data_IF_139888987236
#
_entry.id   IF_139888987236
#
_cell.length_a   1.000
_cell.length_b   1.000
_cell.length_c   1.000
_cell.angle_alpha   90.00
_cell.angle_beta   90.00
_cell.angle_gamma   90.00
#
_symmetry.space_group_name_H-M   'P 1'
#
loop_
_entity.id
_entity.type
_entity.pdbx_description
1 polymer ?
#
# COMPACT_ATOMS: atom_id res chain seq x y z
N UNK A 1 3.34 -2.52 -21.77
CA UNK A 1 3.25 -1.04 -21.23
C UNK A 1 4.64 -0.31 -20.72
N UNK A 2 5.87 -0.89 -21.00
CA UNK A 2 6.91 -0.27 -20.13
C UNK A 2 8.26 -0.64 -21.81
N UNK A 3 8.76 0.40 -22.38
CA UNK A 3 9.88 0.21 -23.26
C UNK A 3 9.54 1.59 -23.72
N UNK A 4 10.65 1.10 -25.18
CA UNK A 4 11.39 2.56 -25.92
C UNK A 4 9.96 3.62 -26.54
N UNK A 5 8.98 2.96 -26.75
CA UNK A 5 8.01 3.51 -27.04
C UNK A 5 7.08 4.64 -26.13
N UNK A 6 7.55 4.57 -24.56
CA UNK A 6 6.65 5.72 -23.97
C UNK A 6 8.21 7.12 -24.40
N UNK A 7 7.11 7.95 -24.45
CA UNK A 7 7.48 9.22 -24.48
C UNK A 7 8.14 10.14 -23.09
N UNK A 8 8.73 10.89 -22.71
CA UNK A 8 9.48 11.94 -22.44
C UNK A 8 8.75 11.56 -20.57
N UNK A 9 9.44 11.32 -19.57
CA UNK A 9 8.83 10.96 -18.22
C UNK A 9 8.08 12.30 -17.86
N UNK A 10 6.91 12.15 -17.83
CA UNK A 10 5.51 13.56 -17.92
C UNK A 10 4.62 12.88 -16.88
N UNK A 11 4.65 13.52 -15.25
CA UNK A 11 4.09 13.27 -14.36
C UNK A 11 2.74 13.54 -14.73
N UNK A 12 1.84 12.64 -14.91
CA UNK A 12 0.17 12.95 -15.14
C UNK A 12 -0.70 12.09 -14.01
N UNK A 13 -1.71 13.20 -13.48
CA UNK A 13 -1.94 12.95 -12.00
C UNK A 13 -3.30 12.14 -12.57
N UNK A 14 -3.36 10.89 -11.18
CA UNK A 14 -4.83 10.52 -11.00
C UNK A 14 -4.73 9.33 -12.39
N UNK A 15 -3.70 8.92 -13.02
CA UNK A 15 -3.54 7.85 -14.12
C UNK A 15 -1.91 7.01 -13.86
N UNK A 16 -2.11 6.26 -14.98
CA UNK A 16 -0.66 5.74 -14.88
C UNK A 16 0.52 6.25 -15.74
N UNK A 17 1.56 6.80 -15.13
CA UNK A 17 2.73 7.01 -15.93
C UNK A 17 4.12 6.38 -15.91
N UNK A 18 5.03 6.49 -16.87
CA UNK A 18 6.33 6.23 -16.17
C UNK A 18 7.13 7.25 -15.47
N UNK A 19 7.76 6.37 -14.43
CA UNK A 19 8.38 7.50 -13.25
C UNK A 19 10.02 7.49 -13.75
N UNK A 20 10.58 8.38 -13.29
CA UNK A 20 11.61 8.47 -13.28
C UNK A 20 12.76 7.57 -13.29
N UNK A 21 12.54 6.12 -12.63
CA UNK A 21 13.01 4.90 -12.63
C UNK A 21 12.57 4.07 -13.40
N UNK A 22 12.42 4.89 -14.39
CA UNK A 22 11.01 3.93 -16.00
C UNK A 22 10.45 3.21 -15.38
N UNK A 23 9.90 2.75 -14.45
CA UNK A 23 8.42 1.93 -13.64
C UNK A 23 7.04 2.33 -14.09
N UNK A 24 6.41 1.59 -13.89
CA UNK A 24 5.09 1.89 -14.22
C UNK A 24 4.43 2.34 -13.27
N UNK A 25 4.45 3.67 -12.68
CA UNK A 25 3.65 4.08 -11.52
C UNK A 25 2.09 4.32 -11.35
N UNK A 26 1.40 4.41 -10.09
CA UNK A 26 0.12 5.12 -10.44
C UNK A 26 0.75 6.68 -9.34
N UNK A 27 0.23 7.80 -10.18
CA UNK A 27 0.44 9.01 -9.45
C UNK A 27 -0.60 9.74 -9.14
N UNK A 28 -0.81 10.30 -7.82
CA UNK A 28 -1.68 11.05 -7.39
C UNK A 28 -1.44 12.33 -7.89
N UNK A 29 -1.44 13.52 -7.59
CA UNK A 29 -0.95 14.94 -8.08
C UNK A 29 0.45 15.46 -7.01
N UNK A 30 0.42 14.76 -6.37
CA UNK A 30 1.75 14.76 -5.33
C UNK A 30 2.60 13.63 -4.95
N UNK A 31 2.20 12.40 -4.89
CA UNK A 31 2.64 11.33 -4.84
C UNK A 31 2.29 10.09 -5.84
N UNK A 32 3.27 9.34 -5.72
CA UNK A 32 3.25 7.90 -6.69
C UNK A 32 2.66 6.97 -5.32
N UNK A 33 1.39 5.64 -5.78
CA UNK A 33 1.14 4.98 -4.58
C UNK A 33 1.45 3.47 -5.36
N UNK A 34 1.98 3.35 -6.64
CA UNK A 34 2.44 1.83 -6.52
C UNK A 34 3.48 1.96 -7.50
N UNK A 35 4.08 1.33 -7.79
CA UNK A 35 5.33 0.65 -8.71
C UNK A 35 4.81 -0.35 -9.06
N UNK A 36 5.58 -0.56 -10.62
CA UNK A 36 5.08 -1.92 -11.34
C UNK A 36 6.22 -2.04 -12.38
N UNK A 37 6.83 -3.18 -12.55
CA UNK A 37 8.40 -3.53 -12.85
C UNK A 37 8.04 -3.38 -14.60
N UNK A 38 6.60 -4.20 -15.07
CA UNK A 38 6.03 -4.02 -16.71
C UNK A 38 4.57 -4.71 -16.24
N UNK A 39 3.74 -4.33 -16.92
CA UNK A 39 2.18 -4.62 -16.96
C UNK A 39 2.03 -4.66 -18.48
N UNK A 40 1.28 -5.93 -19.00
CA UNK A 40 0.44 -5.93 -20.07
C UNK A 40 -1.35 -6.76 -19.66
N UNK A 41 -1.93 -6.58 -20.78
CA UNK A 41 -3.38 -6.84 -21.25
C UNK A 41 -3.39 -8.15 -21.74
N UNK A 42 -4.19 -9.33 -21.76
CA UNK A 42 -4.37 -9.92 -22.78
C UNK A 42 -5.63 -9.52 -23.40
N UNK A 43 -6.18 -10.58 -24.71
CA UNK A 43 -7.53 -10.60 -24.98
C UNK A 43 -8.67 -10.80 -24.47
N UNK A 44 -8.41 -11.69 -23.11
CA UNK A 44 -9.28 -12.00 -22.05
C UNK A 44 -9.70 -10.89 -21.29
N UNK A 45 -9.54 -9.55 -21.06
CA UNK A 45 -9.24 -8.69 -20.10
C UNK A 45 -8.92 -9.56 -18.69
N UNK A 46 -7.63 -10.10 -18.48
CA UNK A 46 -6.74 -10.17 -17.70
C UNK A 46 -5.65 -9.05 -17.94
N UNK A 47 -5.45 -8.04 -17.00
CA UNK A 47 -4.15 -7.45 -16.85
C UNK A 47 -3.08 -8.58 -15.75
N UNK A 48 -2.23 -8.47 -16.15
CA UNK A 48 -0.66 -9.19 -15.72
C UNK A 48 -0.13 -7.95 -15.58
N UNK A 49 0.17 -7.64 -13.96
CA UNK A 49 1.68 -6.90 -13.37
C UNK A 49 2.63 -8.06 -13.07
N UNK A 50 4.01 -7.24 -13.80
CA UNK A 50 4.96 -7.76 -13.11
C UNK A 50 5.59 -7.61 -12.34
N UNK A 51 6.41 -8.13 -11.45
CA UNK A 51 6.91 -8.22 -10.44
C UNK A 51 8.52 -8.64 -10.33
N UNK A 52 9.65 -7.97 -10.20
CA UNK A 52 10.63 -8.78 -9.98
C UNK A 52 12.15 -8.55 -8.49
N UNK A 53 12.35 -9.86 -8.38
CA UNK A 53 13.01 -9.30 -7.07
C UNK A 53 14.20 -9.96 -6.49
N UNK A 54 15.55 -9.62 -6.57
CA UNK A 54 16.95 -10.43 -6.23
C UNK A 54 16.46 -11.77 -4.65
N UNK A 55 15.48 -10.87 -3.80
CA UNK A 55 14.99 -11.47 -2.30
C UNK A 55 14.87 -12.69 -2.31
N UNK A 56 15.49 -13.30 -1.54
CA UNK A 56 15.84 -14.77 -1.20
C UNK A 56 13.82 -15.31 -0.49
N UNK A 57 13.69 -13.85 0.48
CA UNK A 57 12.15 -14.16 1.02
C UNK A 57 11.30 -13.17 0.88
N UNK A 58 10.03 -14.19 0.31
CA UNK A 58 8.97 -13.11 -0.16
C UNK A 58 8.13 -12.72 0.69
N UNK A 59 8.06 -13.03 1.64
CA UNK A 59 6.80 -12.37 2.98
C UNK A 59 7.10 -10.72 2.15
N UNK A 60 7.73 -10.20 2.98
CA UNK A 60 7.24 -8.93 2.48
C UNK A 60 6.92 -8.20 1.23
N UNK A 61 7.18 -9.17 0.31
CA UNK A 61 7.14 -9.33 -1.19
C UNK A 61 5.24 -9.27 -1.19
N UNK A 62 4.73 -10.32 -0.80
CA UNK A 62 3.13 -10.68 -0.18
C UNK A 62 2.45 -9.19 -0.25
N UNK A 63 2.24 -9.06 0.40
CA UNK A 63 2.07 -7.31 0.93
C UNK A 63 1.97 -6.48 0.39
N UNK A 64 3.22 -6.37 -0.41
CA UNK A 64 3.24 -5.41 -1.44
C UNK A 64 2.41 -6.24 -2.97
N UNK A 65 2.66 -7.30 -3.10
CA UNK A 65 1.30 -7.83 -4.35
C UNK A 65 -0.11 -7.53 -3.77
N UNK A 66 -0.28 -7.56 -2.94
CA UNK A 66 -1.64 -7.27 -2.31
C UNK A 66 -1.83 -5.97 -2.66
N UNK A 67 -1.58 -4.74 -1.81
CA UNK A 67 -1.82 -3.74 -2.12
C UNK A 67 -1.57 -3.30 -4.00
N UNK A 68 -1.05 -3.34 -4.74
CA UNK A 68 -0.41 -3.63 -6.03
C UNK A 68 -1.71 -4.17 -6.70
N UNK A 69 -2.44 -5.56 -6.43
CA UNK A 69 -3.56 -5.93 -7.00
C UNK A 69 -4.95 -4.60 -6.41
N UNK A 70 -5.01 -4.42 -5.26
CA UNK A 70 -5.78 -3.71 -4.58
C UNK A 70 -5.87 -2.69 -5.29
N UNK A 71 -5.08 -1.91 -5.94
CA UNK A 71 -4.72 -0.72 -7.11
C UNK A 71 -5.59 -1.18 -7.90
N UNK A 72 -5.04 -2.13 -8.43
CA UNK A 72 -5.48 -2.34 -10.00
C UNK A 72 -6.60 -2.64 -10.09
N UNK A 73 -7.33 -3.72 -9.36
CA UNK A 73 -8.39 -3.98 -9.18
C UNK A 73 -9.83 -2.71 -9.11
N UNK A 74 -9.31 -1.63 -8.30
CA UNK A 74 -9.82 -0.17 -8.20
C UNK A 74 -10.12 0.56 -9.48
N UNK A 75 -8.67 0.53 -10.29
CA UNK A 75 -8.58 1.61 -11.92
C UNK A 75 -8.62 0.31 -13.05
N UNK A 76 -9.13 -0.89 -12.20
CA UNK A 76 -9.76 -1.56 -13.60
C UNK A 76 -10.41 -2.48 -13.18
N UNK A 77 -12.03 -2.11 -12.82
CA UNK A 77 -12.89 -3.01 -12.15
C UNK A 77 -12.97 -3.92 -12.96
N UNK A 78 -13.14 -4.38 -14.57
CA UNK A 78 -13.50 -5.07 -15.64
C UNK A 78 -12.26 -5.96 -15.89
N UNK A 79 -11.26 -6.11 -15.32
CA UNK A 79 -10.23 -6.73 -15.50
C UNK A 79 -10.16 -7.96 -14.49
N UNK A 80 -9.30 -9.04 -14.79
CA UNK A 80 -9.19 -9.75 -13.93
C UNK A 80 -7.43 -10.14 -13.79
N UNK A 81 -7.49 -9.24 -12.75
CA UNK A 81 -5.80 -8.83 -11.86
C UNK A 81 -5.13 -10.28 -11.69
N UNK A 82 -3.81 -10.25 -12.35
CA UNK A 82 -2.60 -11.09 -12.38
C UNK A 82 -1.66 -10.76 -12.06
N UNK A 83 -0.53 -11.58 -11.79
CA UNK A 83 0.48 -10.85 -11.37
C UNK A 83 1.45 -12.11 -12.03
N UNK A 84 2.72 -11.69 -12.38
CA UNK A 84 4.05 -12.84 -12.73
C UNK A 84 5.33 -12.20 -11.76
N UNK A 85 5.71 -13.20 -11.48
CA UNK A 85 6.42 -13.03 -10.47
C UNK A 85 7.96 -13.69 -10.53
N UNK A 86 9.08 -12.80 -11.09
CA UNK A 86 10.03 -13.01 -11.52
C UNK A 86 10.61 -12.95 -10.30
N UNK A 87 11.45 -14.55 -9.70
CA UNK A 87 12.22 -14.67 -8.70
C UNK A 87 13.84 -15.54 -9.25
N UNK A 88 14.74 -14.90 -8.37
CA UNK A 88 16.24 -16.11 -8.39
C UNK A 88 15.56 -17.59 -7.62
N UNK A 89 16.25 -18.93 -8.23
CA UNK A 89 16.36 -20.07 -7.85
C UNK A 89 16.76 -19.85 -6.28
N UNK A 90 16.39 -20.92 -5.44
CA UNK A 90 16.51 -21.15 -4.40
C UNK A 90 15.55 -19.68 -3.44
N UNK A 91 14.69 -19.10 -4.23
CA UNK A 91 13.70 -18.38 -2.86
C UNK A 91 12.75 -19.04 -2.61
N UNK A 92 12.54 -18.95 -0.97
CA UNK A 92 11.86 -19.32 -0.30
C UNK A 92 10.45 -18.73 0.21
N UNK A 93 9.12 -19.61 0.29
CA UNK A 93 7.98 -19.08 0.72
C UNK A 93 7.45 -19.29 -0.66
N UNK A 94 7.85 -18.76 -1.96
CA UNK A 94 7.20 -19.18 -3.16
C UNK A 94 5.17 -19.77 -3.18
N UNK A 95 5.12 -20.99 -2.37
CA UNK A 95 4.36 -21.42 -1.78
C UNK A 95 2.89 -21.04 -1.17
N UNK A 96 3.48 -19.56 -0.60
CA UNK A 96 2.11 -18.70 0.10
C UNK A 96 1.79 -17.90 -0.49
N UNK A 97 2.17 -17.86 -2.55
CA UNK A 97 1.67 -16.78 -2.84
C UNK A 97 0.47 -17.54 -3.49
N UNK A 98 -0.77 -16.00 -3.31
CA UNK A 98 -1.94 -16.18 -3.46
C UNK A 98 -2.05 -16.73 -5.18
N UNK A 99 -3.34 -17.12 -5.29
CA UNK A 99 -3.71 -18.15 -6.93
C UNK A 99 -3.63 -17.13 -7.90
N UNK A 100 -3.65 -15.27 -7.42
CA UNK A 100 -3.36 -14.59 -8.83
C UNK A 100 -1.67 -14.39 -9.43
N UNK A 101 -1.04 -15.33 -8.84
CA UNK A 101 0.76 -14.80 -8.33
C UNK A 101 0.73 -15.89 -9.21
N UNK A 102 1.70 -16.27 -10.78
CA UNK A 102 2.46 -16.93 -10.95
C UNK A 102 3.74 -17.01 -11.15
N UNK A 103 4.69 -17.61 -10.93
CA UNK A 103 6.32 -17.20 -10.26
C UNK A 103 6.82 -18.14 -11.43
N UNK A 104 7.85 -17.40 -12.12
CA UNK A 104 9.08 -17.74 -12.79
C UNK A 104 10.39 -17.86 -12.40
N UNK A 105 11.54 -18.46 -12.21
CA UNK A 105 12.39 -18.68 -11.20
C UNK A 105 13.40 -18.17 -12.67
N UNK A 106 14.48 -17.64 -11.98
CA UNK A 106 15.51 -17.02 -13.28
C UNK A 106 16.58 -17.74 -12.41
N UNK A 107 18.07 -18.08 -13.20
CA UNK A 107 19.50 -17.87 -12.55
C UNK A 107 19.87 -16.51 -11.98
N UNK A 108 20.29 -16.97 -10.13
CA UNK A 108 21.04 -15.46 -10.26
C UNK A 108 21.69 -14.99 -10.90
N UNK A 109 22.17 -13.78 -10.82
CA UNK A 109 22.86 -12.27 -11.18
C UNK A 109 24.34 -12.90 -11.01
N UNK A 110 25.28 -13.27 -11.72
CA UNK A 110 26.67 -13.39 -11.83
C UNK A 110 27.52 -11.85 -11.65
N UNK A 111 27.86 -11.37 -10.75
CA UNK A 111 28.70 -10.10 -11.22
C UNK A 111 30.00 -10.34 -12.04
N UNK A 112 30.76 -11.76 -11.79
CA UNK A 112 31.85 -12.76 -12.43
C UNK A 112 31.32 -12.36 -13.46
N UNK A 113 30.16 -13.23 -14.13
CA UNK A 113 30.32 -13.49 -15.56
C UNK A 113 29.95 -12.33 -15.92
N UNK A 114 29.73 -11.70 -15.43
CA UNK A 114 29.09 -9.76 -16.80
C UNK A 114 30.76 -8.68 -16.70
N UNK A 115 31.55 -9.17 -15.67
CA UNK A 115 33.07 -9.05 -15.44
C UNK A 115 33.39 -9.29 -17.13
N UNK A 116 33.45 -10.17 -16.50
CA UNK A 116 34.65 -11.14 -17.72
C UNK A 116 34.08 -10.92 -19.13
N UNK A 117 33.05 -11.08 -19.02
CA UNK A 117 31.89 -10.57 -20.22
C UNK A 117 32.53 -8.88 -20.77
N UNK A 118 32.61 -7.89 -19.72
CA UNK A 118 33.01 -6.34 -20.43
C UNK A 118 34.46 -6.06 -20.70
N UNK A 119 35.35 -7.24 -19.85
CA UNK A 119 36.68 -7.47 -19.77
C UNK A 119 37.30 -7.97 -21.13
N UNK A 120 36.76 -8.92 -21.62
CA UNK A 120 37.24 -9.18 -22.28
C UNK A 120 37.56 -8.72 -24.18
N UNK A 121 38.95 -8.51 -24.21
CA UNK A 121 39.50 -6.87 -25.27
C UNK A 121 39.37 -7.51 -26.41
N UNK A 122 39.36 -8.81 -27.33
CA UNK A 122 38.10 -8.92 -28.20
C UNK A 122 36.72 -7.48 -28.71
N UNK A 123 37.10 -6.59 -29.40
CA UNK A 123 36.10 -5.77 -29.89
C UNK A 123 34.51 -6.65 -30.24
N UNK A 124 33.94 -6.95 -29.61
CA UNK A 124 32.71 -7.55 -29.41
C UNK A 124 32.13 -6.65 -30.64
N UNK A 125 31.40 -7.14 -32.02
CA UNK A 125 30.65 -6.29 -32.60
C UNK A 125 29.08 -6.36 -31.77
N UNK A 126 28.95 -4.93 -31.45
CA UNK A 126 27.68 -5.17 -30.35
C UNK A 126 26.45 -4.65 -31.37
N UNK A 127 25.61 -5.85 -31.48
CA UNK A 127 24.45 -5.61 -32.11
C UNK A 127 23.72 -4.82 -32.12
N UNK A 128 23.08 -4.14 -32.73
CA UNK A 128 22.13 -2.95 -33.06
C UNK A 128 20.80 -3.78 -31.92
N UNK A 129 20.51 -2.78 -31.13
CA UNK A 129 19.28 -3.06 -30.64
C UNK A 129 17.99 -3.24 -31.19
N UNK A 130 17.71 -4.37 -30.79
CA UNK A 130 16.11 -4.46 -31.51
C UNK A 130 15.03 -3.88 -30.57
N UNK A 131 14.86 -2.60 -31.70
CA UNK A 131 13.64 -1.56 -31.59
C UNK A 131 12.07 -2.19 -31.63
N UNK A 132 11.34 -3.25 -30.90
CA UNK A 132 9.72 -3.80 -31.32
C UNK A 132 8.64 -2.49 -31.12
N UNK A 133 8.75 -2.49 -32.40
CA UNK A 133 7.55 -1.49 -32.46
C UNK A 133 6.02 -2.19 -33.07
N UNK A 134 5.27 -2.15 -32.49
CA UNK A 134 3.52 -2.49 -32.38
C UNK A 134 2.76 -1.59 -31.89
N UNK A 135 1.53 -1.81 -32.82
CA UNK A 135 0.59 -0.89 -32.67
C UNK A 135 -0.40 -1.37 -30.87
N UNK A 136 0.01 -2.67 -30.45
CA UNK A 136 0.21 -3.04 -29.08
C UNK A 136 1.05 -2.76 -27.85
N UNK A 137 1.73 -1.58 -28.16
CA UNK A 137 2.64 -1.24 -27.61
C UNK A 137 2.20 0.67 -27.51
N UNK A 138 1.31 0.35 -25.98
CA UNK A 138 0.72 1.91 -25.58
C UNK A 138 1.23 2.16 -24.44
N UNK A 139 1.14 3.74 -24.22
CA UNK A 139 1.96 4.70 -23.35
C UNK A 139 1.09 4.28 -22.20
N UNK A 140 1.72 4.13 -21.33
CA UNK A 140 1.38 4.35 -19.62
C UNK A 140 -0.39 5.56 -19.66
N UNK A 141 0.11 6.30 -19.85
CA UNK A 141 -0.93 7.46 -19.32
C UNK A 141 -2.54 7.16 -20.21
N UNK A 142 -2.07 6.86 -21.34
CA UNK A 142 -3.31 6.85 -22.48
C UNK A 142 -4.60 5.59 -22.06
N UNK A 143 -4.05 4.87 -21.19
CA UNK A 143 -5.10 4.12 -20.76
C UNK A 143 -6.31 4.56 -20.15
N UNK A 144 -7.16 4.19 -20.60
CA UNK A 144 -8.60 4.87 -19.21
C UNK A 144 -8.62 4.43 -18.66
N UNK A 145 -8.56 4.74 -17.47
CA UNK A 145 -8.43 4.21 -16.07
C UNK A 145 -10.15 4.52 -15.54
N UNK A 146 -11.03 3.43 -14.59
CA UNK A 146 -11.69 4.12 -13.89
C UNK A 146 -11.32 5.09 -12.85
N UNK A 147 -12.04 6.23 -12.54
CA UNK A 147 -12.12 7.48 -12.24
C UNK A 147 -11.59 6.94 -10.62
N UNK A 148 -10.20 7.31 -9.65
CA UNK A 148 -9.63 6.90 -8.65
C UNK A 148 -8.93 8.04 -8.10
N UNK A 149 -10.02 8.83 -6.76
CA UNK A 149 -9.15 10.07 -6.39
C UNK A 149 -8.78 9.74 -4.79
N UNK A 150 -7.64 9.02 -4.72
CA UNK A 150 -6.69 8.82 -3.27
C UNK A 150 -7.20 9.72 -2.19
N UNK A 151 -7.00 10.75 -2.03
CA UNK A 151 -7.26 11.58 -0.87
C UNK A 151 -8.78 12.28 -0.13
N UNK A 152 -9.46 12.02 -1.80
CA UNK A 152 -10.76 12.14 -1.61
C UNK A 152 -11.90 11.04 -1.38
N UNK A 153 -11.18 9.75 -1.68
CA UNK A 153 -11.58 8.38 -1.27
C UNK A 153 -11.49 8.22 -0.13
N UNK A 154 -10.29 8.65 0.52
CA UNK A 154 -9.99 8.18 2.52
C UNK A 154 -10.93 9.08 2.88
N UNK A 155 -11.07 10.17 2.69
CA UNK A 155 -11.74 11.40 3.32
C UNK A 155 -13.35 10.70 3.32
N UNK A 156 -13.72 10.34 2.22
CA UNK A 156 -15.29 9.84 2.24
C UNK A 156 -15.41 8.53 3.17
N UNK A 157 -14.27 7.72 2.90
CA UNK A 157 -13.66 6.55 4.06
C UNK A 157 -13.95 6.29 5.49
N UNK A 158 -13.37 7.90 5.78
CA UNK A 158 -13.16 8.55 7.32
C UNK A 158 -14.86 9.12 7.85
N UNK A 159 -15.32 10.15 6.91
CA UNK A 159 -16.44 10.50 7.07
C UNK A 159 -17.41 9.38 7.26
N UNK A 160 -17.69 8.19 6.14
CA UNK A 160 -18.73 7.38 6.33
C UNK A 160 -18.50 6.39 7.56
N UNK A 161 -17.26 5.95 8.40
CA UNK A 161 -16.67 5.10 9.43
C UNK A 161 -17.55 5.72 10.57
N UNK A 162 -17.40 6.74 10.16
CA UNK A 162 -17.96 8.14 11.56
C UNK A 162 -19.35 8.84 11.23
N UNK A 163 -20.18 8.46 10.35
CA UNK A 163 -21.32 8.79 9.90
C UNK A 163 -22.35 8.17 11.45
N UNK A 164 -22.36 7.24 11.73
CA UNK A 164 -23.27 6.74 12.47
C UNK A 164 -23.68 7.47 13.77
N UNK A 165 -24.98 8.11 14.15
CA UNK A 165 -25.56 8.57 15.07
C UNK A 165 -25.26 7.48 16.16
N UNK A 166 -25.60 6.29 16.54
CA UNK A 166 -25.14 5.23 17.85
C UNK A 166 -23.97 4.47 17.96
N UNK A 167 -23.24 4.26 16.95
CA UNK A 167 -21.96 3.61 16.86
C UNK A 167 -20.60 4.71 16.51
N UNK A 168 -19.62 4.16 17.49
CA UNK A 168 -18.71 4.78 17.46
C UNK A 168 -17.80 4.37 15.88
N UNK A 169 -17.87 3.62 15.16
CA UNK A 169 -17.36 3.10 14.05
C UNK A 169 -18.82 2.26 13.01
N UNK A 170 -19.18 2.57 12.13
CA UNK A 170 -19.86 1.57 11.36
C UNK A 170 -18.96 0.22 10.72
N UNK A 171 -19.25 -0.95 11.70
CA UNK A 171 -18.74 -2.35 11.16
C UNK A 171 -19.61 -2.70 9.88
N UNK A 172 -20.89 -2.70 8.88
CA UNK A 172 -21.25 -2.95 8.41
C UNK A 172 -20.71 -2.51 7.07
N UNK A 173 -20.08 -1.05 7.39
CA UNK A 173 -19.39 -0.28 6.03
C UNK A 173 -18.37 -1.23 6.25
N UNK A 174 -17.24 -0.98 7.11
CA UNK A 174 -16.08 -1.26 7.15
C UNK A 174 -15.84 -2.57 6.60
N UNK A 175 -16.62 -3.17 6.82
CA UNK A 175 -16.66 -4.89 6.18
C UNK A 175 -17.14 -5.42 5.01
N UNK A 176 -17.83 -4.43 4.60
CA UNK A 176 -18.50 -4.19 2.99
C UNK A 176 -17.39 -4.66 2.02
N UNK A 177 -17.26 -5.79 1.07
CA UNK A 177 -16.53 -6.01 0.08
C UNK A 177 -15.77 -4.79 -0.60
N UNK A 178 -16.88 -4.14 -0.62
CA UNK A 178 -16.01 -2.20 -1.37
C UNK A 178 -14.69 -1.91 -0.80
N UNK A 179 -15.19 -1.89 0.72
CA UNK A 179 -14.67 -0.83 1.65
C UNK A 179 -13.16 -1.79 1.89
N UNK A 180 -13.56 -2.98 2.36
CA UNK A 180 -12.05 -4.33 1.99
C UNK A 180 -11.27 -4.09 0.47
N UNK A 181 -11.68 -3.76 0.06
CA UNK A 181 -10.71 -3.34 -1.19
C UNK A 181 -10.22 -2.41 -1.28
N UNK A 182 -10.27 -0.97 -0.57
CA UNK A 182 -9.68 -0.13 -0.08
C UNK A 182 -8.89 -0.49 1.04
N UNK A 183 -9.37 -1.15 1.73
CA UNK A 183 -8.73 -1.22 2.96
C UNK A 183 -7.15 -2.16 2.98
N UNK A 184 -7.02 -2.69 1.98
CA UNK A 184 -5.98 -3.49 1.53
C UNK A 184 -5.39 -2.96 0.32
N UNK A 185 -5.70 -1.43 0.01
CA UNK A 185 -4.80 -0.21 -0.66
C UNK A 185 -3.98 0.03 0.40
N UNK A 186 -5.03 1.12 1.45
CA UNK A 186 -4.17 1.87 2.01
C UNK A 186 -3.88 0.94 3.20
N UNK A 187 -4.12 0.04 3.51
CA UNK A 187 -3.78 -1.00 4.97
C UNK A 187 -4.19 -0.07 6.50
N UNK A 188 -4.56 1.11 6.08
CA UNK A 188 -5.59 1.85 7.26
C UNK A 188 -6.29 2.44 6.85
N UNK A 189 -7.36 2.51 8.19
CA UNK A 189 -8.08 3.71 7.77
C UNK A 189 -8.16 4.56 9.07
N UNK A 190 -9.02 6.25 9.27
CA UNK A 190 -8.37 6.42 9.69
C UNK A 190 -9.96 7.41 10.35
N UNK A 191 -10.41 6.93 11.63
CA UNK A 191 -11.27 7.14 12.53
C UNK A 191 -11.59 8.39 13.26
N UNK A 192 -10.52 8.79 14.32
CA UNK A 192 -10.36 10.07 15.23
C UNK A 192 -9.21 10.40 15.23
N UNK A 193 -9.30 10.85 16.63
CA UNK A 193 -8.45 11.34 17.32
C UNK A 193 -8.07 11.03 18.84
N UNK A 194 -7.09 11.31 20.08
CA UNK A 194 -7.28 11.33 21.28
C UNK A 194 -6.13 12.75 21.19
N UNK A 195 -7.01 13.00 22.62
CA UNK A 195 -5.98 14.03 23.57
C UNK A 195 -4.50 13.59 23.98
N UNK A 196 -3.81 14.28 23.91
CA UNK A 196 -2.70 13.53 24.30
C UNK A 196 -2.82 13.17 25.97
N UNK A 197 -3.10 13.58 26.60
CA UNK A 197 -3.67 13.11 27.81
C UNK A 197 -4.23 11.78 27.95
N UNK A 198 -5.39 11.71 26.95
CA UNK A 198 -5.74 10.13 27.08
C UNK A 198 -5.06 9.57 26.21
N UNK A 199 -4.42 9.63 25.30
CA UNK A 199 -3.38 8.55 24.98
C UNK A 199 -2.40 7.89 25.62
N UNK A 200 -1.47 8.76 26.64
CA UNK A 200 -0.42 8.67 27.77
C UNK A 200 -0.83 7.39 28.64
N UNK A 201 -2.58 7.17 28.22
CA UNK A 201 -2.96 5.99 29.27
C UNK A 201 -2.93 4.94 27.89
N UNK A 202 -2.65 4.74 26.95
CA UNK A 202 -2.65 3.41 26.58
C UNK A 202 -0.90 3.50 25.63
N UNK A 203 -0.19 4.34 25.43
CA UNK A 203 1.22 4.86 24.95
C UNK A 203 1.76 5.40 25.94
N UNK A 204 3.08 5.11 25.86
CA UNK A 204 4.18 5.36 26.29
C UNK A 204 4.95 5.87 25.83
N UNK A 205 4.86 7.67 26.46
CA UNK A 205 5.02 9.04 25.90
C UNK A 205 5.95 9.23 27.53
N UNK A 206 7.29 10.13 26.93
CA UNK A 206 8.17 10.54 27.76
C UNK A 206 7.41 11.75 28.28
N UNK A 207 7.79 12.60 29.41
CA UNK A 207 7.27 13.87 29.99
C UNK A 207 8.45 14.93 28.69
N UNK A 208 8.02 15.86 28.49
CA UNK A 208 7.76 16.85 27.69
C UNK A 208 8.51 16.29 25.98
N UNK A 209 8.66 15.19 25.80
CA UNK A 209 8.50 14.49 24.58
C UNK A 209 7.30 15.09 23.48
N UNK A 210 6.13 15.37 23.88
CA UNK A 210 5.41 16.01 22.99
C UNK A 210 4.57 17.06 23.36
N UNK A 211 4.10 18.12 22.66
CA UNK A 211 2.94 19.66 23.25
C UNK A 211 1.86 18.99 23.58
N UNK A 212 1.30 19.30 24.63
CA UNK A 212 0.33 19.43 25.26
C UNK A 212 -1.09 19.09 24.29
N UNK A 213 -1.20 20.17 23.85
CA UNK A 213 -2.10 20.55 22.65
C UNK A 213 -1.91 19.34 21.11
N UNK A 214 -1.15 18.79 21.61
CA UNK A 214 -0.84 17.39 20.60
C UNK A 214 -1.77 16.32 20.25
N UNK A 215 -2.12 16.14 18.90
CA UNK A 215 -3.67 15.40 18.40
C UNK A 215 -3.15 13.68 18.60
N UNK A 216 -3.45 12.68 19.10
CA UNK A 216 -2.95 11.46 18.53
C UNK A 216 -4.18 10.94 17.55
N UNK A 217 -3.41 10.92 16.24
CA UNK A 217 -4.62 10.26 15.00
C UNK A 217 -4.76 8.48 15.57
N UNK A 218 -5.87 8.46 15.75
CA UNK A 218 -6.77 7.02 15.80
C UNK A 218 -6.78 6.36 14.11
N UNK A 219 -6.14 5.05 14.03
CA UNK A 219 -6.60 4.44 12.69
C UNK A 219 -6.55 2.82 12.91
N UNK A 220 -7.24 2.56 12.46
CA UNK A 220 -7.49 0.39 11.87
C UNK A 220 -7.00 0.41 10.55
N UNK A 221 -5.87 -0.35 11.94
CA UNK A 221 -5.04 -1.23 10.74
C UNK A 221 -5.15 -2.52 10.12
N UNK A 222 -4.77 -3.19 9.17
CA UNK A 222 -5.75 -4.05 8.49
C UNK A 222 -3.66 -5.30 8.32
N UNK A 223 -3.89 -6.08 9.90
CA UNK A 223 -2.94 -7.25 9.51
C UNK A 223 -2.73 -8.09 8.31
N UNK A 224 -1.60 -8.58 8.49
CA UNK A 224 -1.59 -9.13 7.19
C UNK A 224 -2.54 -10.78 7.43
N UNK A 225 -3.21 -11.24 8.48
CA UNK A 225 -3.89 -12.00 9.29
C UNK A 225 -5.63 -11.77 8.83
N UNK A 226 -5.56 -10.45 8.22
CA UNK A 226 -6.42 -9.97 7.66
C UNK A 226 -7.58 -9.14 9.38
N UNK A 227 -6.62 -9.16 10.24
CA UNK A 227 -7.27 -8.62 11.60
C UNK A 227 -7.03 -7.48 11.36
N UNK A 228 -8.16 -6.66 12.20
CA UNK A 228 -8.24 -5.17 11.69
C UNK A 228 -7.83 -4.50 13.29
N UNK A 229 -6.12 -3.74 13.72
CA UNK A 229 -5.99 -3.10 15.22
C UNK A 229 -6.01 -2.09 14.69
N UNK A 230 -6.04 -1.24 16.07
CA UNK A 230 -5.77 0.12 16.45
C UNK A 230 -4.46 0.78 16.31
N UNK A 231 -3.77 1.29 15.77
CA UNK A 231 -2.68 2.04 15.76
C UNK A 231 -2.68 3.83 15.86
N UNK A 232 -1.64 4.11 16.50
CA UNK A 232 -1.83 5.65 17.43
C UNK A 232 -0.55 6.30 16.00
N UNK A 233 -1.04 7.62 16.15
CA UNK A 233 -0.19 8.73 15.33
C UNK A 233 0.28 9.84 15.60
N UNK A 234 1.56 10.24 16.04
CA UNK A 234 1.67 11.62 16.95
C UNK A 234 2.47 12.53 15.41
N UNK A 235 2.18 13.62 15.23
CA UNK A 235 2.39 14.29 14.06
C UNK A 235 3.36 15.69 14.42
N UNK A 236 4.36 15.60 14.67
CA UNK A 236 4.95 16.98 15.21
C UNK A 236 5.39 17.77 14.68
N UNK A 237 5.23 17.89 12.91
CA UNK A 237 5.39 18.43 11.73
C UNK A 237 4.75 17.73 10.55
N UNK A 238 4.38 18.89 9.40
CA UNK A 238 4.29 18.34 8.15
C UNK A 238 5.38 16.95 7.66
N UNK A 239 6.81 16.79 8.42
CA UNK A 239 7.17 15.69 7.47
C UNK A 239 7.54 14.44 8.80
N UNK A 240 7.51 15.03 10.20
CA UNK A 240 7.40 14.30 11.13
C UNK A 240 6.74 13.53 11.86
N UNK A 241 7.06 11.99 11.57
CA UNK A 241 5.56 11.44 12.20
C UNK A 241 5.42 9.89 12.79
N UNK A 242 5.43 9.57 13.78
CA UNK A 242 5.27 8.21 14.72
C UNK A 242 4.72 7.53 14.54
N UNK A 243 4.42 6.19 14.92
CA UNK A 243 3.85 5.27 14.59
C UNK A 243 3.99 4.89 16.14
N UNK A 244 2.87 4.04 16.85
CA UNK A 244 2.68 3.49 18.30
C UNK A 244 1.63 2.47 17.41
N UNK A 245 2.34 1.07 17.77
CA UNK A 245 1.91 -0.16 18.02
C UNK A 245 1.76 -0.55 18.39
N UNK A 246 0.66 -2.15 18.82
CA UNK A 246 1.32 -3.03 19.52
C UNK A 246 1.15 -4.55 18.77
N UNK A 247 2.20 -5.12 19.65
CA UNK A 247 2.39 -6.72 18.64
C UNK A 247 1.36 -7.33 19.27
N UNK A 248 1.46 -9.01 18.73
CA UNK A 248 0.84 -9.88 19.15
C UNK A 248 0.97 -10.26 20.28
N UNK A 249 1.72 -9.77 21.24
CA UNK A 249 1.88 -9.92 22.87
C UNK A 249 1.75 -8.96 22.97
N UNK A 250 1.41 -7.91 22.82
CA UNK A 250 0.84 -6.53 23.63
C UNK A 250 1.73 -6.21 23.62
N UNK A 251 3.26 -5.90 23.60
CA UNK A 251 4.14 -5.00 23.34
C UNK A 251 4.14 -3.93 22.65
N UNK A 252 4.41 -2.63 23.08
CA UNK A 252 4.27 -1.48 22.40
C UNK A 252 5.30 -0.80 21.64
N UNK A 253 5.58 -0.88 20.25
CA UNK A 253 6.57 -0.72 19.20
C UNK A 253 6.43 0.80 18.54
N UNK A 254 7.37 2.04 18.85
CA UNK A 254 7.40 3.01 17.96
C UNK A 254 8.26 3.47 16.91
N UNK A 255 7.83 3.40 16.20
CA UNK A 255 8.65 3.76 14.90
C UNK A 255 8.19 5.32 14.17
N UNK A 256 9.48 5.72 13.71
CA UNK A 256 9.66 7.19 13.07
C UNK A 256 9.32 6.75 11.48
N UNK A 257 8.39 7.43 11.08
CA UNK A 257 7.77 7.41 9.21
C UNK A 257 8.70 8.10 8.55
N UNK A 258 8.84 7.54 7.35
CA UNK A 258 9.75 7.98 6.44
C UNK A 258 8.55 9.87 6.21
N UNK A 259 9.92 10.45 6.06
CA UNK A 259 9.34 11.99 6.19
C UNK A 259 8.55 12.20 4.41
N UNK A 260 9.02 11.17 3.92
CA UNK A 260 8.47 11.43 2.17
C UNK A 260 7.85 10.37 2.15
N UNK A 261 6.92 9.40 2.54
CA UNK A 261 5.59 8.48 2.83
C UNK A 261 4.75 9.20 2.80
N UNK A 262 3.84 8.32 2.14
CA UNK A 262 2.74 8.48 1.66
C UNK A 262 1.80 8.48 2.98
N UNK A 263 2.32 7.78 4.31
CA UNK A 263 1.60 8.35 5.40
C UNK A 263 1.73 9.30 5.96
N UNK A 264 2.49 9.85 5.73
CA UNK A 264 2.70 11.79 6.76
C UNK A 264 1.68 12.03 5.86
N UNK A 265 1.82 12.26 4.66
CA UNK A 265 0.11 12.99 3.88
C UNK A 265 -0.61 12.75 4.10
N UNK A 266 -1.08 11.47 4.62
CA UNK A 266 -2.17 10.99 4.51
C UNK A 266 -2.93 11.61 6.15
N UNK A 267 -1.39 11.11 7.29
CA UNK A 267 -2.22 11.42 8.57
C UNK A 267 -2.09 12.82 8.74
N UNK A 268 -1.44 13.68 7.74
CA UNK A 268 -1.63 15.10 8.04
C UNK A 268 -2.76 16.06 7.20
N UNK A 269 -3.70 14.87 5.63
CA UNK A 269 -4.45 15.36 5.28
C UNK A 269 -5.39 14.71 6.03
N UNK A 270 -5.99 13.93 7.01
CA UNK A 270 -6.50 13.57 7.62
C UNK A 270 -7.47 14.33 9.03
N UNK A 271 -5.76 14.77 9.64
CA UNK A 271 -5.70 15.44 10.63
C UNK A 271 -6.65 17.01 11.05
N UNK A 272 -6.27 17.23 9.39
CA UNK A 272 -6.60 18.88 8.81
C UNK A 272 -7.85 18.70 8.88
N UNK A 273 -8.88 17.30 8.33
CA UNK A 273 -10.49 16.85 7.98
C UNK A 273 -10.74 17.02 9.43
N UNK A 274 -10.35 16.19 10.38
CA UNK A 274 -11.16 15.86 11.92
C UNK A 274 -11.53 17.27 12.54
N UNK A 275 -12.46 17.66 12.87
CA UNK A 275 -12.56 18.81 13.55
C UNK A 275 -13.03 18.18 15.09
N UNK A 276 -13.76 18.54 15.70
CA UNK A 276 -14.00 17.99 17.70
C UNK A 276 -14.94 16.93 17.61
N UNK A 277 -16.14 16.86 16.40
CA UNK A 277 -16.65 15.40 16.68
C UNK A 277 -15.90 14.03 16.36
N UNK A 278 -14.61 13.52 15.60
CA UNK A 278 -13.60 13.03 15.68
C UNK A 278 -12.85 12.32 17.22
N UNK A 279 -12.99 13.47 18.12
CA UNK A 279 -12.40 13.26 19.29
C UNK A 279 -12.76 12.14 19.73
N UNK A 280 -11.97 11.24 20.26
CA UNK A 280 -11.99 9.81 20.79
C UNK A 280 -12.14 9.95 22.28
N UNK A 281 -12.82 8.96 22.84
CA UNK A 281 -12.88 8.79 24.63
C UNK A 281 -12.04 7.62 24.85
N UNK A 282 -11.49 7.27 25.89
CA UNK A 282 -10.73 5.87 26.30
C UNK A 282 -11.86 5.15 26.09
N UNK A 283 -13.57 5.35 26.71
CA UNK A 283 -14.45 4.15 25.96
C UNK A 283 -14.70 3.65 25.14
N UNK A 284 -14.61 4.92 24.33
CA UNK A 284 -14.27 4.89 22.65
C UNK A 284 -13.25 3.86 21.75
N UNK A 285 -12.62 3.61 22.59
CA UNK A 285 -11.43 2.96 22.20
C UNK A 285 -11.48 1.49 22.64
N UNK A 286 -11.71 1.29 23.83
CA UNK A 286 -11.98 0.28 24.69
C UNK A 286 -13.28 -0.47 23.38
N UNK A 287 -14.17 0.16 22.94
CA UNK A 287 -15.35 -0.67 22.85
C UNK A 287 -14.88 -0.82 21.06
N UNK A 288 -14.03 -0.19 20.34
CA UNK A 288 -13.77 -0.54 18.82
C UNK A 288 -12.71 -1.80 19.17
N UNK A 289 -12.00 -2.11 19.88
CA UNK A 289 -10.92 -2.74 20.55
C UNK A 289 -11.52 -4.31 20.29
N UNK A 290 -12.67 -4.04 21.25
CA UNK A 290 -13.41 -5.32 21.50
C UNK A 290 -14.42 -5.36 20.39
N UNK A 291 -15.00 -4.37 19.87
CA UNK A 291 -15.94 -5.20 18.36
C UNK A 291 -15.43 -5.72 17.10
N UNK A 292 -13.69 -4.85 17.14
CA UNK A 292 -13.19 -5.28 15.50
C UNK A 292 -12.36 -6.96 16.19
N UNK A 293 -12.12 -6.90 17.27
CA UNK A 293 -11.18 -8.26 17.78
C UNK A 293 -12.83 -9.89 18.01
N UNK A 294 -14.04 -9.34 18.23
CA UNK A 294 -14.81 -10.20 18.03
C UNK A 294 -15.29 -10.48 16.63
N UNK A 295 -15.40 -9.45 16.04
CA UNK A 295 -15.66 -10.02 14.36
C UNK A 295 -14.70 -10.58 14.05
N UNK A 296 -13.51 -10.22 14.24
CA UNK A 296 -12.46 -11.65 13.69
C UNK A 296 -12.25 -12.80 14.54
N UNK A 297 -12.63 -13.37 15.71
CA UNK A 297 -12.65 -14.03 16.06
C UNK A 297 -14.00 -14.93 15.48
N UNK A 298 -14.95 -14.42 15.24
CA UNK A 298 -16.44 -15.36 14.68
C UNK A 298 -16.08 -15.38 13.08
N UNK A 299 -15.44 -14.18 12.75
CA UNK A 299 -14.75 -15.08 10.80
C UNK A 299 -14.01 -15.97 11.02
N UNK A 300 -12.75 -16.70 11.93
CA UNK A 300 -11.94 -17.34 11.58
C UNK A 300 -12.85 -18.66 12.24
N UNK A 301 -13.96 -18.85 12.84
CA UNK A 301 -14.92 -20.05 13.53
C UNK A 301 -15.82 -20.35 11.76
N UNK A 302 -15.81 -19.63 11.17
CA UNK A 302 -16.76 -19.83 9.76
C UNK A 302 -15.36 -19.98 8.54
N UNK A 303 -14.89 -19.85 8.66
CA UNK A 303 -13.44 -19.89 7.67
C UNK A 303 -12.76 -21.52 8.35
N UNK A 304 -12.82 -22.27 8.99
CA UNK A 304 -12.71 -23.68 9.34
C UNK A 304 -14.24 -24.94 9.01
#
# INVERSE_FOLDING_TARGET
MKGFHQSKHKAYANTLSISEKEQIVYRTKSREISEFDAMFITKNNELYFVEMTLVKSVLKLRRRLRKKKALLDIIFPNYEIKSLIILNEGATGTKQFPDYCKVWFTKEFSAKEVLEYITKLDKQKLQPKDKIRSKKMIEAHTLKLHPFRYYNTMSWITKTLRAHKKHIIDMNFLYSFKIQRYHNLYNKFYVGYLSLENAKKIITIKEGEYKDDQRVVVALEKKHSDEIVLTYYIQTTRKRLYLYSFDDKGKETKEKKDPYGITVTEVFHINKLMGESYELTLQNINIMKKLLKDRYLNNAKYSK
#
